data_IF_432843418246
#
_entry.id   IF_432843418246
#
_cell.length_a   1.000
_cell.length_b   1.000
_cell.length_c   1.000
_cell.angle_alpha   90.00
_cell.angle_beta   90.00
_cell.angle_gamma   90.00
#
_symmetry.space_group_name_H-M   'P 1'
#
loop_
_entity.id
_entity.type
_entity.pdbx_description
1 polymer ?
#
# COMPACT_ATOMS: atom_id res chain seq x y z
N UNK A 1 26.27 -6.78 -1.88
CA UNK A 1 25.65 -6.58 -3.77
C UNK A 1 24.49 -5.68 -2.88
N UNK A 2 23.71 -4.60 -3.67
CA UNK A 2 22.89 -4.04 -3.10
C UNK A 2 21.47 -5.17 -3.70
N UNK A 3 20.51 -5.02 -2.78
CA UNK A 3 19.26 -5.80 -3.36
C UNK A 3 17.88 -5.24 -3.27
N UNK A 4 17.15 -5.57 -4.63
CA UNK A 4 15.88 -4.66 -4.84
C UNK A 4 14.94 -5.84 -4.50
N UNK A 5 13.75 -5.09 -3.29
CA UNK A 5 13.00 -5.60 -2.46
C UNK A 5 11.81 -4.95 -2.97
N UNK A 6 10.68 -5.71 -2.99
CA UNK A 6 9.61 -5.25 -3.76
C UNK A 6 8.43 -5.37 -2.43
N UNK A 7 7.98 -4.84 -1.72
CA UNK A 7 7.20 -4.96 -0.84
C UNK A 7 5.50 -4.32 -1.49
N UNK A 8 4.24 -5.22 -1.56
CA UNK A 8 2.93 -5.16 -1.40
C UNK A 8 2.28 -5.17 -0.31
N UNK A 9 1.18 -3.75 -0.32
CA UNK A 9 0.24 -3.74 1.00
C UNK A 9 -1.06 -3.59 0.46
N UNK A 10 -2.19 -4.86 0.77
CA UNK A 10 -3.06 -4.95 0.07
C UNK A 10 -4.26 -4.10 0.65
N UNK A 11 -5.27 -4.19 0.67
CA UNK A 11 -6.12 -2.47 0.83
C UNK A 11 -6.42 -2.71 2.47
N UNK A 12 -6.59 -3.44 2.83
CA UNK A 12 -6.96 -3.90 4.37
C UNK A 12 -5.47 -3.71 5.23
N UNK A 13 -4.23 -3.58 4.92
CA UNK A 13 -3.27 -3.14 4.97
C UNK A 13 -3.27 -1.55 5.57
N UNK A 14 -3.56 -0.92 3.78
CA UNK A 14 -3.90 1.09 4.27
C UNK A 14 -4.84 1.22 4.23
N UNK A 15 -5.96 0.49 4.88
CA UNK A 15 -7.13 1.05 5.29
C UNK A 15 -7.55 1.86 6.20
N UNK A 16 -6.75 2.38 7.10
CA UNK A 16 -7.05 3.86 7.64
C UNK A 16 -5.17 3.95 7.42
N UNK A 17 -5.29 5.49 7.54
CA UNK A 17 -4.17 6.62 8.26
C UNK A 17 -2.55 6.05 8.76
N UNK A 18 -3.48 5.40 10.46
CA UNK A 18 -2.64 4.85 11.58
C UNK A 18 -1.86 3.60 10.47
N UNK A 19 -2.42 2.92 9.94
CA UNK A 19 -1.79 1.86 9.32
C UNK A 19 -1.09 2.10 8.10
N UNK A 20 -0.90 3.23 7.76
CA UNK A 20 -0.14 3.69 6.35
C UNK A 20 1.01 4.00 6.99
N UNK A 21 0.89 4.62 7.96
CA UNK A 21 2.05 5.53 8.83
C UNK A 21 3.05 4.46 9.07
N UNK A 22 2.60 3.26 10.16
CA UNK A 22 3.04 2.21 10.45
C UNK A 22 3.81 1.54 9.35
N UNK A 23 3.29 1.53 8.17
CA UNK A 23 4.02 0.95 6.59
C UNK A 23 5.10 2.01 6.52
N UNK A 24 5.10 3.09 6.49
CA UNK A 24 5.98 3.76 5.97
C UNK A 24 7.24 4.46 6.77
N UNK A 25 7.44 3.88 8.69
CA UNK A 25 7.72 3.95 9.37
C UNK A 25 9.26 2.89 9.20
N UNK A 26 8.31 1.71 8.87
CA UNK A 26 9.07 0.25 8.49
C UNK A 26 9.83 0.49 6.57
N UNK A 27 8.72 1.24 6.11
CA UNK A 27 9.85 1.06 4.96
C UNK A 27 11.14 2.17 5.11
N UNK A 28 11.17 3.44 5.69
CA UNK A 28 12.01 4.12 6.41
C UNK A 28 12.85 3.44 6.92
N UNK A 29 12.92 2.35 8.15
CA UNK A 29 13.72 1.64 8.32
C UNK A 29 14.66 0.84 8.34
N UNK A 30 13.98 0.28 6.69
CA UNK A 30 14.31 -1.03 5.72
C UNK A 30 15.13 0.36 4.64
N UNK A 31 15.16 1.38 4.57
CA UNK A 31 15.76 2.10 3.31
C UNK A 31 17.50 2.11 4.14
N UNK A 32 17.16 2.42 5.67
CA UNK A 32 18.92 2.49 6.30
C UNK A 32 19.71 1.17 5.93
N UNK A 33 18.73 0.36 5.67
CA UNK A 33 20.42 -0.95 5.52
C UNK A 33 20.63 -1.36 4.06
N UNK A 34 20.53 -0.23 2.83
CA UNK A 34 21.24 0.24 1.63
C UNK A 34 20.35 -1.36 0.52
N UNK A 35 19.55 -1.26 1.27
CA UNK A 35 18.28 -1.66 0.43
C UNK A 35 17.52 -1.04 -0.53
N UNK A 36 17.64 -1.32 -2.04
CA UNK A 36 16.73 -0.52 -3.20
C UNK A 36 15.14 -1.11 -3.01
N UNK A 37 14.60 -0.25 -2.02
CA UNK A 37 12.52 -0.53 -1.67
C UNK A 37 11.70 -0.03 -3.14
N UNK A 38 10.87 -0.83 -3.81
CA UNK A 38 9.98 -0.61 -4.20
C UNK A 38 8.60 -1.05 -3.18
N UNK A 39 7.38 -0.03 -3.50
CA UNK A 39 6.80 -0.05 -2.63
C UNK A 39 5.12 -0.32 -4.03
N UNK A 40 4.42 -1.09 -3.71
CA UNK A 40 3.04 -1.67 -4.21
C UNK A 40 2.18 -1.51 -3.51
N UNK A 41 1.11 -0.87 -3.45
CA UNK A 41 -0.33 -0.52 -2.95
C UNK A 41 -1.28 -0.65 -4.12
N UNK A 42 -2.01 -1.50 -3.41
CA UNK A 42 -3.77 -1.27 -3.19
C UNK A 42 -4.43 0.41 -2.99
N UNK A 43 -5.97 0.35 -3.36
CA UNK A 43 -6.96 0.90 -2.69
C UNK A 43 -6.81 0.57 -1.29
N UNK A 44 -7.64 1.64 -0.61
CA UNK A 44 -7.87 2.09 0.36
C UNK A 44 -9.05 0.85 0.90
N UNK A 45 -8.97 0.07 1.64
CA UNK A 45 -10.28 -0.59 2.25
C UNK A 45 -10.73 -1.33 0.70
N UNK A 46 -12.19 -0.87 1.16
CA UNK A 46 -12.97 -1.34 0.32
C UNK A 46 -13.40 -0.37 -0.72
N UNK A 47 -12.33 0.41 -1.11
CA UNK A 47 -12.64 1.73 -2.06
C UNK A 47 -13.27 1.06 -3.08
N UNK A 48 -12.13 0.15 -4.09
CA UNK A 48 -12.51 -0.06 -4.93
C UNK A 48 -13.76 -0.77 -5.60
N UNK A 49 -14.27 -1.50 -4.18
CA UNK A 49 -15.54 -2.15 -4.29
C UNK A 49 -16.95 -1.10 -4.62
N UNK A 50 -16.64 0.04 -3.92
CA UNK A 50 -17.28 1.15 -3.86
C UNK A 50 -17.32 1.91 -4.82
N UNK A 51 -16.52 1.73 -5.34
CA UNK A 51 -16.82 2.71 -6.80
C UNK A 51 -17.17 1.36 -7.89
N UNK A 52 -16.91 0.38 -7.91
CA UNK A 52 -18.06 -0.61 -8.43
C UNK A 52 -19.50 -0.40 -8.26
N UNK A 53 -19.84 -0.51 -7.18
CA UNK A 53 -21.31 -0.31 -6.44
C UNK A 53 -21.40 1.30 -7.40
N UNK A 54 -20.75 2.30 -7.17
CA UNK A 54 -21.21 3.62 -8.02
C UNK A 54 -21.63 3.55 -9.27
N UNK A 55 -20.54 2.77 -10.45
CA UNK A 55 -20.47 2.85 -11.34
C UNK A 55 -21.60 2.07 -12.22
N UNK A 56 -22.11 1.25 -11.23
CA UNK A 56 -23.16 -0.20 -11.29
C UNK A 56 -24.12 0.99 -11.09
N UNK A 57 -24.48 2.19 -10.13
CA UNK A 57 -25.54 2.84 -10.14
C UNK A 57 -26.40 3.30 -11.32
N UNK A 58 -25.38 3.85 -12.20
CA UNK A 58 -25.71 4.89 -13.56
C UNK A 58 -25.29 3.95 -14.62
N UNK A 59 -25.29 2.93 -14.69
CA UNK A 59 -25.69 1.64 -15.46
C UNK A 59 -27.12 1.48 -15.66
#
# INVERSE_FOLDING_TARGET
MSSIIVQKYGGSSVETTEKIKRIAENIIDRKKTNEKIVVVVSAMGDTTDNYIKLAKKYK
#
